data_IF_676732088476
#
_entry.id   IF_676732088476
#
_cell.length_a   1.000
_cell.length_b   1.000
_cell.length_c   1.000
_cell.angle_alpha   90.00
_cell.angle_beta   90.00
_cell.angle_gamma   90.00
#
_symmetry.space_group_name_H-M   'P 1'
#
loop_
_entity.id
_entity.type
_entity.pdbx_description
1 polymer ?
#
# COMPACT_ATOMS: atom_id res chain seq x y z
N UNK A 1 11.48 -45.91 -14.27
CA UNK A 1 11.60 -45.16 -13.43
C UNK A 1 12.61 -43.99 -13.65
N UNK A 2 13.33 -44.66 -14.68
CA UNK A 2 14.70 -43.98 -14.98
C UNK A 2 14.82 -42.79 -16.17
N UNK A 3 13.88 -42.44 -16.81
CA UNK A 3 13.65 -41.35 -18.00
C UNK A 3 13.45 -39.54 -16.99
N UNK A 4 13.21 -39.26 -15.82
CA UNK A 4 13.00 -38.05 -14.82
C UNK A 4 14.46 -37.09 -15.14
N UNK A 5 15.58 -38.43 -14.94
CA UNK A 5 17.11 -37.84 -14.63
C UNK A 5 17.67 -37.18 -15.62
N UNK A 6 16.91 -37.26 -17.38
CA UNK A 6 17.90 -36.86 -18.61
C UNK A 6 17.04 -34.98 -18.78
N UNK A 7 15.83 -34.59 -18.40
CA UNK A 7 15.73 -33.80 -18.34
C UNK A 7 16.03 -32.56 -18.24
N UNK A 8 17.07 -30.99 -18.82
CA UNK A 8 17.77 -30.23 -19.17
C UNK A 8 17.53 -29.28 -17.56
N UNK A 9 18.47 -28.80 -17.24
CA UNK A 9 18.50 -27.97 -15.57
C UNK A 9 17.56 -27.27 -15.46
N UNK A 10 17.15 -26.58 -16.83
CA UNK A 10 16.38 -25.21 -17.17
C UNK A 10 15.00 -25.53 -17.27
N UNK A 11 14.68 -27.66 -17.58
CA UNK A 11 13.47 -27.64 -18.07
C UNK A 11 12.35 -28.22 -16.24
N UNK A 12 13.81 -28.72 -15.33
CA UNK A 12 13.71 -28.64 -13.67
C UNK A 12 13.53 -27.75 -13.03
N UNK A 13 14.04 -26.44 -13.63
CA UNK A 13 13.57 -24.96 -13.26
C UNK A 13 12.32 -24.61 -13.08
N UNK A 14 11.55 -24.59 -14.22
CA UNK A 14 10.37 -23.76 -14.51
C UNK A 14 9.90 -25.14 -13.46
N UNK A 15 9.90 -26.71 -14.13
CA UNK A 15 8.75 -27.46 -12.95
C UNK A 15 9.20 -27.05 -11.89
N UNK A 16 10.22 -27.08 -11.10
CA UNK A 16 9.98 -26.50 -9.69
C UNK A 16 9.81 -25.32 -9.19
N UNK A 17 9.76 -23.78 -10.05
CA UNK A 17 9.06 -22.78 -10.01
C UNK A 17 7.64 -22.80 -9.74
N UNK A 18 7.04 -24.26 -9.77
CA UNK A 18 5.79 -24.15 -9.63
C UNK A 18 5.14 -25.00 -8.65
N UNK A 19 6.26 -25.84 -7.84
CA UNK A 19 6.37 -26.62 -6.42
C UNK A 19 5.74 -26.15 -5.49
N UNK A 20 5.67 -26.65 -4.31
CA UNK A 20 5.28 -25.63 -2.91
C UNK A 20 6.66 -25.97 -2.23
N UNK A 21 6.48 -24.96 -0.89
CA UNK A 21 7.90 -25.22 -0.44
C UNK A 21 7.89 -26.61 -0.08
N UNK A 22 7.50 -27.20 0.82
CA UNK A 22 7.47 -28.52 1.21
C UNK A 22 7.89 -29.72 0.22
N UNK A 23 7.35 -29.84 -1.16
CA UNK A 23 7.61 -30.52 -2.45
C UNK A 23 9.27 -29.81 -2.94
N UNK A 24 9.48 -28.76 -2.73
CA UNK A 24 10.95 -28.59 -2.67
C UNK A 24 11.69 -29.22 -1.56
N UNK A 25 11.77 -28.52 -0.98
CA UNK A 25 12.15 -29.37 0.68
C UNK A 25 12.67 -31.69 0.48
N UNK A 26 11.48 -31.58 0.01
CA UNK A 26 10.91 -33.16 -0.41
C UNK A 26 12.20 -33.44 -1.51
N UNK A 27 12.33 -32.14 -2.85
CA UNK A 27 13.18 -32.30 -4.10
C UNK A 27 14.79 -32.59 -3.58
N UNK A 28 14.80 -31.51 -2.27
CA UNK A 28 16.23 -31.41 -2.22
C UNK A 28 17.19 -32.73 -1.20
N UNK A 29 16.29 -34.06 -0.86
CA UNK A 29 16.32 -34.45 -0.38
C UNK A 29 16.79 -36.10 -1.65
N UNK A 30 16.22 -35.72 -2.65
CA UNK A 30 16.21 -36.88 -3.66
C UNK A 30 17.14 -37.36 -4.33
N UNK A 31 17.92 -36.60 -4.79
CA UNK A 31 19.45 -36.90 -5.24
C UNK A 31 20.28 -35.64 -5.66
N UNK A 32 21.33 -35.64 -5.80
CA UNK A 32 22.60 -34.29 -6.07
C UNK A 32 22.19 -33.51 -7.33
N UNK A 33 21.05 -34.27 -7.68
CA UNK A 33 20.66 -33.00 -9.34
C UNK A 33 19.60 -32.26 -8.82
N UNK A 34 18.53 -33.19 -8.23
CA UNK A 34 17.09 -32.54 -7.59
C UNK A 34 18.02 -31.74 -7.03
N UNK A 35 18.93 -31.92 -5.47
CA UNK A 35 19.44 -30.52 -4.55
C UNK A 35 19.87 -29.61 -5.91
N UNK A 36 20.48 -29.47 -6.81
CA UNK A 36 21.45 -28.36 -7.30
C UNK A 36 20.56 -27.46 -7.79
N UNK A 37 19.05 -28.19 -7.97
CA UNK A 37 18.47 -26.99 -8.96
C UNK A 37 17.35 -26.91 -7.32
N UNK A 38 17.16 -27.39 -6.89
CA UNK A 38 15.84 -27.10 -5.81
C UNK A 38 16.28 -25.97 -5.09
N UNK A 39 17.69 -26.47 -4.48
CA UNK A 39 18.35 -25.68 -3.28
C UNK A 39 18.58 -24.20 -3.64
N UNK A 40 19.08 -23.67 -4.68
CA UNK A 40 18.73 -22.00 -5.59
C UNK A 40 17.38 -21.52 -5.24
N UNK A 41 16.49 -22.34 -5.63
CA UNK A 41 14.77 -21.90 -5.49
C UNK A 41 14.13 -21.93 -3.82
N UNK A 42 14.72 -22.73 -3.38
CA UNK A 42 14.11 -22.28 -1.91
C UNK A 42 14.94 -21.15 -0.88
N UNK A 43 16.13 -21.30 -1.76
CA UNK A 43 17.00 -19.82 -0.79
C UNK A 43 16.51 -18.95 -1.48
N UNK A 44 16.11 -18.40 -2.38
CA UNK A 44 15.53 -17.48 -3.29
C UNK A 44 14.68 -16.32 -2.64
N UNK A 45 13.70 -16.97 -1.90
CA UNK A 45 12.80 -15.67 -0.86
C UNK A 45 12.19 -16.66 0.29
N UNK A 46 13.21 -16.45 1.46
CA UNK A 46 13.20 -16.95 2.22
C UNK A 46 12.03 -16.43 3.54
N UNK A 47 11.30 -16.78 3.87
CA UNK A 47 10.54 -15.94 4.83
C UNK A 47 10.34 -16.50 6.44
N UNK A 48 11.31 -15.37 7.33
CA UNK A 48 11.23 -15.96 8.58
C UNK A 48 10.54 -15.28 9.38
N UNK A 49 9.66 -15.98 10.13
CA UNK A 49 8.43 -15.12 11.51
C UNK A 49 8.61 -15.62 12.40
N UNK A 50 9.86 -16.25 12.66
CA UNK A 50 9.72 -16.63 14.64
C UNK A 50 11.20 -16.80 14.86
N UNK A 51 11.79 -16.25 15.96
CA UNK A 51 13.01 -15.85 16.42
C UNK A 51 13.77 -17.22 16.32
N UNK A 52 13.34 -18.85 16.78
CA UNK A 52 14.11 -19.79 16.20
C UNK A 52 14.55 -19.79 15.10
N UNK A 53 13.29 -19.84 13.85
CA UNK A 53 13.74 -20.20 12.93
C UNK A 53 14.98 -18.81 12.22
N UNK A 54 14.58 -17.36 12.70
CA UNK A 54 15.69 -16.67 12.35
C UNK A 54 16.95 -16.68 12.86
N UNK A 55 17.00 -17.49 14.40
CA UNK A 55 18.17 -18.36 14.72
C UNK A 55 18.76 -19.63 13.48
N UNK A 56 18.24 -20.14 13.15
CA UNK A 56 18.70 -21.69 12.35
C UNK A 56 18.73 -20.76 10.79
N UNK A 57 18.55 -20.31 10.61
CA UNK A 57 18.55 -19.50 9.09
C UNK A 57 19.93 -18.67 8.72
N UNK A 58 20.33 -17.88 9.88
CA UNK A 58 21.46 -17.33 9.99
C UNK A 58 22.43 -18.32 10.37
N UNK A 59 22.34 -19.30 11.39
CA UNK A 59 23.57 -20.39 11.53
C UNK A 59 23.66 -20.87 10.03
N UNK A 60 22.84 -21.78 9.86
CA UNK A 60 22.33 -22.40 8.41
C UNK A 60 23.28 -21.21 6.97
N UNK A 61 23.13 -20.21 7.23
CA UNK A 61 24.54 -19.20 6.06
C UNK A 61 25.47 -19.10 6.73
N UNK A 62 25.76 -19.09 7.73
CA UNK A 62 27.14 -19.19 8.38
C UNK A 62 28.24 -20.04 8.23
N UNK A 63 27.46 -21.49 8.23
CA UNK A 63 27.84 -22.61 8.59
C UNK A 63 28.02 -22.94 7.11
N UNK A 64 27.12 -22.37 5.63
CA UNK A 64 27.55 -22.48 4.41
C UNK A 64 29.06 -21.88 4.09
N UNK A 65 29.01 -20.74 4.77
CA UNK A 65 30.20 -19.37 4.60
C UNK A 65 31.09 -20.12 5.17
N UNK A 66 31.39 -21.34 5.61
CA UNK A 66 32.90 -22.16 5.91
C UNK A 66 33.23 -22.93 5.05
N UNK A 67 32.14 -23.25 4.10
CA UNK A 67 32.47 -24.77 2.89
C UNK A 67 32.70 -24.12 1.60
N UNK A 68 33.06 -24.46 0.61
CA UNK A 68 33.52 -24.06 -0.93
C UNK A 68 32.36 -22.80 -1.29
N UNK A 69 32.71 -21.83 -2.23
CA UNK A 69 31.86 -20.95 -2.94
C UNK A 69 30.48 -21.75 -3.12
N UNK A 70 30.40 -22.61 -3.80
CA UNK A 70 29.38 -23.22 -4.49
C UNK A 70 28.56 -23.84 -3.34
N UNK A 71 28.45 -24.15 -2.25
CA UNK A 71 27.75 -24.02 -0.87
C UNK A 71 27.76 -22.83 -0.43
N UNK A 72 27.74 -21.62 -0.68
CA UNK A 72 27.08 -20.29 0.32
C UNK A 72 25.68 -20.00 -0.45
N UNK A 73 24.96 -20.90 0.26
CA UNK A 73 23.30 -20.34 0.42
C UNK A 73 22.85 -18.91 0.52
N UNK A 74 23.65 -18.37 1.04
CA UNK A 74 23.20 -16.91 1.22
C UNK A 74 23.34 -16.29 -0.85
N UNK A 75 24.27 -16.46 -1.93
CA UNK A 75 24.47 -16.16 -3.04
C UNK A 75 22.71 -16.32 -3.53
N UNK A 76 22.29 -17.48 -2.98
CA UNK A 76 20.57 -17.45 -3.67
C UNK A 76 19.69 -16.58 -3.27
N UNK A 77 19.91 -15.73 -2.34
CA UNK A 77 18.78 -14.90 -1.95
C UNK A 77 18.93 -13.50 -2.41
N UNK A 78 17.58 -13.65 -3.29
CA UNK A 78 17.30 -12.37 -3.92
C UNK A 78 15.80 -11.19 -3.03
N UNK A 79 15.01 -12.27 -2.59
CA UNK A 79 14.20 -11.11 -1.40
C UNK A 79 14.17 -12.35 -0.09
N UNK A 80 14.43 -10.99 1.28
CA UNK A 80 14.20 -11.44 2.33
C UNK A 80 12.77 -10.84 3.23
N UNK A 81 12.39 -11.66 3.54
CA UNK A 81 10.88 -11.64 4.52
C UNK A 81 11.30 -11.95 6.11
N UNK A 82 11.51 -10.35 6.84
CA UNK A 82 11.67 -10.43 7.94
C UNK A 82 10.71 -10.48 9.07
N UNK A 83 10.17 -10.89 9.59
CA UNK A 83 9.24 -10.83 10.88
C UNK A 83 9.32 -11.52 12.32
N UNK A 84 10.38 -10.59 13.52
CA UNK A 84 10.65 -11.16 14.24
C UNK A 84 11.38 -10.39 15.26
N UNK A 85 11.54 -10.19 16.78
CA UNK A 85 12.43 -9.17 17.13
C UNK A 85 13.73 -9.81 17.25
N UNK A 86 14.14 -11.05 16.72
CA UNK A 86 16.01 -11.60 16.51
C UNK A 86 16.41 -10.32 16.17
N UNK A 87 15.69 -9.89 14.47
CA UNK A 87 16.66 -9.12 14.33
C UNK A 87 17.20 -7.70 14.63
N UNK A 88 18.45 -7.59 14.86
CA UNK A 88 18.84 -6.63 15.56
C UNK A 88 19.82 -6.11 14.64
N UNK A 89 20.79 -4.86 14.85
CA UNK A 89 21.87 -4.32 13.32
C UNK A 89 22.43 -5.01 13.78
N UNK A 90 22.88 -5.97 14.45
CA UNK A 90 24.40 -6.78 14.41
C UNK A 90 23.77 -8.19 13.37
N UNK A 91 22.84 -8.62 13.95
CA UNK A 91 22.13 -9.83 13.32
C UNK A 91 21.94 -9.87 11.38
N UNK A 92 21.61 -8.22 11.33
CA UNK A 92 21.04 -8.10 9.86
C UNK A 92 22.24 -7.87 8.99
N UNK A 93 23.75 -7.19 10.19
CA UNK A 93 24.90 -6.76 9.47
C UNK A 93 25.47 -8.46 9.08
N UNK A 94 25.30 -9.40 9.95
CA UNK A 94 26.09 -10.58 9.69
C UNK A 94 25.34 -11.40 8.24
N UNK A 95 24.03 -11.22 7.79
CA UNK A 95 23.06 -11.33 7.08
C UNK A 95 23.81 -10.56 5.71
N UNK A 96 23.50 -9.10 5.55
CA UNK A 96 24.32 -8.93 4.43
C UNK A 96 25.46 -9.02 3.97
N UNK A 97 26.44 -9.19 4.26
CA UNK A 97 27.21 -9.86 4.23
C UNK A 97 27.46 -10.99 3.30
N UNK A 98 26.55 -11.61 3.45
CA UNK A 98 26.47 -13.22 2.63
C UNK A 98 25.23 -12.79 1.77
N UNK A 99 24.73 -11.63 1.37
CA UNK A 99 23.15 -11.90 0.80
C UNK A 99 23.73 -10.73 -0.25
N UNK A 100 24.78 -10.60 -1.23
CA UNK A 100 25.10 -9.71 -2.23
C UNK A 100 24.22 -9.81 -3.35
N UNK A 101 23.38 -10.37 -3.47
CA UNK A 101 22.16 -10.68 -4.68
C UNK A 101 21.40 -10.36 -3.96
N UNK A 102 20.96 -9.52 -2.92
CA UNK A 102 19.60 -8.77 -2.27
C UNK A 102 18.82 -8.08 -3.03
N UNK A 103 17.99 -8.15 -3.49
CA UNK A 103 16.94 -6.97 -4.62
C UNK A 103 15.67 -6.65 -3.50
N UNK A 104 15.56 -7.77 -2.92
CA UNK A 104 13.92 -7.19 -1.63
C UNK A 104 14.55 -7.08 -0.16
N UNK A 105 14.29 -5.98 0.60
CA UNK A 105 14.55 -6.56 1.64
C UNK A 105 13.18 -6.12 2.90
N UNK A 106 12.48 -7.03 3.20
CA UNK A 106 11.29 -6.62 3.84
C UNK A 106 11.59 -6.88 5.53
N UNK A 107 11.45 -5.91 6.56
CA UNK A 107 11.25 -6.29 7.74
C UNK A 107 10.20 -5.56 8.64
N UNK A 108 9.32 -6.09 8.92
CA UNK A 108 8.03 -5.96 9.47
C UNK A 108 7.86 -5.49 11.25
N UNK A 109 9.42 -5.54 11.87
CA UNK A 109 9.50 -5.51 13.00
C UNK A 109 10.87 -5.07 13.42
N UNK A 110 11.30 -3.68 12.47
CA UNK A 110 12.50 -3.08 12.30
C UNK A 110 12.70 -2.57 14.02
N UNK A 111 11.80 -2.39 15.01
CA UNK A 111 12.55 -1.68 15.91
C UNK A 111 13.51 -1.53 16.76
N UNK A 112 14.84 -2.83 16.21
CA UNK A 112 16.24 -2.74 17.00
C UNK A 112 17.15 -2.66 15.81
N UNK A 113 16.86 -2.17 14.39
CA UNK A 113 17.41 -2.23 13.07
C UNK A 113 17.11 -0.57 13.12
N UNK A 114 18.20 -0.09 12.86
CA UNK A 114 18.52 1.34 12.80
C UNK A 114 19.63 2.03 12.16
N UNK A 115 20.11 3.10 11.83
CA UNK A 115 21.19 3.48 10.77
C UNK A 115 22.46 2.47 11.03
N UNK A 116 22.69 2.50 11.89
CA UNK A 116 23.96 1.45 12.37
C UNK A 116 23.97 0.30 10.93
N UNK A 117 23.01 -0.92 10.73
CA UNK A 117 23.07 -1.83 9.81
C UNK A 117 22.85 -1.15 8.42
N UNK A 118 22.12 -0.13 8.06
CA UNK A 118 21.22 0.11 7.17
C UNK A 118 22.25 1.29 6.35
N UNK A 119 22.76 2.04 6.82
CA UNK A 119 23.73 2.57 6.12
C UNK A 119 24.99 1.59 5.44
N UNK A 120 24.81 0.58 5.75
CA UNK A 120 26.02 -0.51 4.83
C UNK A 120 25.31 -1.29 3.82
N UNK A 121 23.61 -1.50 4.41
CA UNK A 121 22.85 -1.56 2.53
C UNK A 121 22.97 -1.85 1.50
N UNK A 122 23.70 -0.44 1.12
CA UNK A 122 23.63 0.07 -0.25
C UNK A 122 25.35 -1.01 -0.64
N UNK A 123 26.30 -0.54 0.32
CA UNK A 123 27.75 -1.24 0.18
C UNK A 123 27.84 -3.14 -0.41
N UNK A 124 26.64 -3.55 0.63
CA UNK A 124 26.60 -5.03 0.94
C UNK A 124 25.62 -5.60 -0.23
N UNK A 125 24.74 -4.61 -0.38
CA UNK A 125 23.44 -5.47 -1.55
C UNK A 125 23.50 -4.30 -2.48
N UNK A 126 24.27 -4.10 -3.47
CA UNK A 126 24.51 -2.85 -4.47
C UNK A 126 22.94 -3.30 -5.62
N UNK A 127 22.53 -4.62 -5.70
CA UNK A 127 21.33 -4.39 -6.05
C UNK A 127 19.75 -4.56 -5.85
N UNK A 128 19.92 -3.83 -4.62
CA UNK A 128 18.72 -3.59 -4.21
C UNK A 128 17.85 -2.74 -4.55
N UNK A 129 16.54 -3.00 -5.27
CA UNK A 129 15.50 -2.57 -5.72
C UNK A 129 14.46 -2.16 -4.92
N UNK A 130 14.24 -2.70 -3.40
CA UNK A 130 13.16 -2.53 -2.69
C UNK A 130 13.22 -2.70 -1.51
N UNK A 131 12.97 -1.62 -0.78
CA UNK A 131 13.23 -1.96 0.97
C UNK A 131 11.85 -1.58 1.87
N UNK A 132 11.48 -2.41 2.58
CA UNK A 132 10.31 -2.36 3.07
C UNK A 132 10.52 -2.33 4.78
N UNK A 133 9.91 -0.61 5.73
CA UNK A 133 10.78 -1.53 7.20
C UNK A 133 9.10 -0.84 8.15
N UNK A 134 9.29 -1.49 8.74
CA UNK A 134 7.97 -1.11 9.95
C UNK A 134 8.74 -0.87 11.03
N UNK A 135 8.23 0.38 11.89
CA UNK A 135 8.97 0.68 13.33
C UNK A 135 10.20 0.89 13.51
N UNK A 136 11.03 0.98 12.38
CA UNK A 136 12.51 1.24 12.09
C UNK A 136 12.72 2.74 12.90
N UNK A 137 13.72 2.99 13.21
CA UNK A 137 14.23 3.90 14.40
C UNK A 137 15.83 4.53 13.09
N UNK A 138 15.51 5.45 12.07
CA UNK A 138 16.19 5.42 10.79
C UNK A 138 16.19 7.16 10.60
N UNK A 139 17.38 7.58 10.66
CA UNK A 139 17.38 9.31 10.02
C UNK A 139 17.87 9.29 8.98
N UNK A 140 18.50 10.59 8.58
CA UNK A 140 19.14 11.12 7.14
C UNK A 140 20.65 10.71 6.89
N UNK A 141 21.14 9.63 7.40
CA UNK A 141 22.61 8.99 6.68
C UNK A 141 21.58 7.81 6.43
N UNK A 142 20.89 7.25 6.51
CA UNK A 142 20.64 5.81 6.02
C UNK A 142 20.35 6.47 4.63
N UNK A 143 19.55 7.61 4.39
CA UNK A 143 18.60 7.78 2.90
C UNK A 143 19.95 8.69 1.98
N UNK A 144 20.51 9.03 2.70
CA UNK A 144 22.35 9.88 2.24
C UNK A 144 22.81 8.48 1.93
N UNK A 145 23.00 7.06 2.36
CA UNK A 145 23.75 5.51 1.88
C UNK A 145 22.75 5.36 0.89
N UNK A 146 21.78 5.22 0.97
CA UNK A 146 20.98 4.97 -0.58
C UNK A 146 21.04 5.73 -1.29
N UNK A 147 20.53 7.20 -1.17
CA UNK A 147 20.66 7.90 -2.69
C UNK A 147 21.74 7.95 -3.44
N UNK A 148 23.19 7.45 -1.98
CA UNK A 148 24.74 7.60 -3.33
C UNK A 148 25.07 6.17 -3.95
N UNK A 149 24.65 5.28 -3.24
CA UNK A 149 25.08 3.72 -4.04
C UNK A 149 23.65 2.52 -4.49
N UNK A 150 22.31 3.31 -4.28
CA UNK A 150 21.35 2.55 -4.70
C UNK A 150 20.72 2.86 -6.08
N UNK A 151 21.07 2.95 -7.16
CA UNK A 151 20.84 3.55 -8.15
C UNK A 151 19.40 2.57 -8.92
N UNK A 152 19.20 1.69 -8.32
CA UNK A 152 18.07 0.82 -8.84
C UNK A 152 17.20 0.46 -8.17
N UNK A 153 17.02 1.39 -6.74
CA UNK A 153 16.04 1.45 -5.52
C UNK A 153 14.99 1.76 -6.45
N UNK A 154 13.97 1.15 -6.64
CA UNK A 154 12.50 1.25 -7.15
C UNK A 154 11.15 1.40 -6.10
N UNK A 155 11.23 0.61 -5.53
CA UNK A 155 10.36 0.76 -4.00
C UNK A 155 10.85 1.02 -2.68
N UNK A 156 10.34 2.38 -2.01
CA UNK A 156 10.65 2.81 -0.61
C UNK A 156 9.69 2.73 -0.04
N UNK A 157 8.99 1.84 1.21
CA UNK A 157 8.23 1.81 2.36
C UNK A 157 8.36 1.72 3.80
N UNK A 158 7.87 2.49 4.48
CA UNK A 158 8.31 3.50 5.87
C UNK A 158 7.46 3.64 6.32
N UNK A 159 6.82 2.49 7.05
CA UNK A 159 5.64 2.53 8.24
C UNK A 159 5.94 2.59 9.52
N UNK A 160 5.65 3.36 10.32
CA UNK A 160 5.50 3.74 11.63
C UNK A 160 7.24 3.69 11.93
N UNK A 161 7.77 4.52 11.16
CA UNK A 161 9.56 4.91 11.22
C UNK A 161 9.08 6.45 11.44
N UNK A 162 9.63 6.83 12.66
CA UNK A 162 9.91 7.97 13.56
C UNK A 162 10.88 8.64 13.30
N UNK A 163 10.97 10.10 13.57
CA UNK A 163 12.69 10.83 13.51
C UNK A 163 13.20 10.44 12.00
N UNK A 164 12.37 10.56 11.04
CA UNK A 164 12.41 10.72 9.69
C UNK A 164 12.78 12.80 9.39
N UNK A 165 13.80 12.86 8.63
CA UNK A 165 13.80 14.11 8.01
C UNK A 165 13.37 14.09 6.52
N UNK A 166 12.44 15.31 6.21
CA UNK A 166 11.79 15.64 5.09
C UNK A 166 13.11 15.99 3.74
N UNK A 167 14.18 15.98 4.73
CA UNK A 167 15.38 16.41 3.35
C UNK A 167 15.82 14.62 3.01
N UNK A 168 15.62 13.66 3.25
CA UNK A 168 15.03 12.64 2.58
C UNK A 168 14.87 12.37 1.00
N UNK A 169 13.65 13.23 1.06
CA UNK A 169 13.51 13.23 -0.34
C UNK A 169 14.49 14.02 -1.38
N UNK A 170 15.26 14.81 -1.41
CA UNK A 170 16.47 15.41 -1.66
C UNK A 170 17.35 14.45 -2.11
N UNK A 171 17.62 13.75 -1.23
CA UNK A 171 18.57 12.46 -1.40
C UNK A 171 17.94 11.20 -2.29
N UNK A 172 16.92 10.92 -2.52
CA UNK A 172 16.12 9.83 -3.36
C UNK A 172 15.94 10.23 -4.43
N UNK A 173 15.70 11.95 -4.70
CA UNK A 173 15.65 12.38 -6.42
C UNK A 173 16.78 11.44 -7.11
N UNK A 174 17.88 11.04 -6.67
CA UNK A 174 18.33 10.06 -7.25
C UNK A 174 18.34 8.98 -7.73
N UNK A 175 17.30 8.32 -7.32
CA UNK A 175 16.88 6.85 -7.09
C UNK A 175 15.54 6.63 -8.34
N UNK A 176 15.58 5.84 -9.04
CA UNK A 176 14.65 5.37 -10.27
C UNK A 176 12.82 5.14 -8.78
N UNK A 177 12.46 5.80 -8.11
CA UNK A 177 11.53 5.28 -7.38
C UNK A 177 9.97 5.46 -8.36
N UNK A 178 9.48 3.95 -8.03
CA UNK A 178 8.30 3.93 -8.86
C UNK A 178 7.35 3.45 -7.43
N UNK A 179 7.70 3.49 -6.29
CA UNK A 179 6.31 3.08 -5.47
C UNK A 179 7.28 4.01 -4.05
N UNK A 180 6.77 4.82 -3.22
CA UNK A 180 7.01 5.49 -2.16
C UNK A 180 5.61 5.28 -1.03
N UNK A 181 5.72 4.89 -0.02
CA UNK A 181 5.20 4.82 1.48
C UNK A 181 5.66 5.27 2.75
N UNK A 182 5.08 6.36 3.05
CA UNK A 182 5.31 7.07 4.54
C UNK A 182 4.56 7.99 5.08
N UNK A 183 5.03 8.46 6.46
CA UNK A 183 4.02 9.00 6.95
C UNK A 183 4.46 10.31 6.96
N UNK A 184 3.72 11.23 6.54
CA UNK A 184 4.61 12.68 6.17
C UNK A 184 4.44 13.63 7.64
N UNK A 185 3.59 13.29 8.50
CA UNK A 185 3.33 13.82 10.04
C UNK A 185 4.39 13.47 11.15
N UNK A 186 5.58 12.35 10.50
CA UNK A 186 6.23 12.00 11.48
C UNK A 186 7.67 12.44 10.61
N UNK A 187 7.50 13.49 9.50
CA UNK A 187 8.38 14.06 9.35
C UNK A 187 9.19 15.32 10.02
N UNK A 188 10.04 15.25 10.70
CA UNK A 188 11.04 16.64 11.55
C UNK A 188 12.14 17.02 11.41
N UNK A 189 12.18 18.25 11.56
CA UNK A 189 13.42 18.95 10.97
C UNK A 189 13.81 19.61 12.55
N UNK A 190 15.40 19.84 12.80
CA UNK A 190 15.69 19.99 13.90
C UNK A 190 16.02 21.92 14.27
N UNK A 191 15.30 22.37 13.37
CA UNK A 191 15.73 23.68 13.28
C UNK A 191 14.40 24.86 12.53
N UNK A 192 12.91 24.14 11.92
CA UNK A 192 12.21 24.78 11.82
C UNK A 192 10.70 24.75 12.22
N UNK A 193 10.82 25.99 13.36
CA UNK A 193 9.24 26.32 14.03
C UNK A 193 8.27 26.24 13.23
N UNK A 194 8.50 27.23 11.62
CA UNK A 194 7.32 27.39 11.26
C UNK A 194 7.03 25.79 10.02
N UNK A 195 5.79 25.60 10.71
CA UNK A 195 5.18 24.23 10.27
C UNK A 195 4.25 24.67 8.48
N UNK A 196 4.05 25.81 8.30
CA UNK A 196 3.78 26.36 6.87
C UNK A 196 5.10 25.80 5.83
N UNK A 197 6.41 26.60 6.32
CA UNK A 197 7.41 26.83 5.42
C UNK A 197 7.71 25.49 5.27
N UNK A 198 7.78 24.32 6.25
CA UNK A 198 8.13 22.94 6.67
C UNK A 198 7.20 22.13 5.84
N UNK A 199 5.86 22.56 5.93
CA UNK A 199 5.10 22.07 4.45
C UNK A 199 5.52 22.07 3.43
N UNK A 200 5.54 23.31 2.84
CA UNK A 200 5.95 23.47 1.45
C UNK A 200 7.02 23.12 0.72
N UNK A 201 8.18 22.65 1.79
CA UNK A 201 8.93 22.71 1.30
C UNK A 201 9.01 20.73 1.09
N UNK A 202 8.61 20.13 1.66
CA UNK A 202 8.00 18.43 1.68
C UNK A 202 7.28 18.75 0.16
N UNK A 203 6.32 19.26 0.06
CA UNK A 203 5.58 19.17 -0.77
C UNK A 203 5.99 19.59 -2.33
N UNK A 204 7.14 20.19 -1.94
CA UNK A 204 7.93 20.73 -3.52
C UNK A 204 9.20 19.85 -3.50
N UNK A 205 10.03 19.13 -3.00
CA UNK A 205 10.87 18.04 -2.63
C UNK A 205 9.80 16.61 -3.27
N UNK A 206 9.00 16.24 -2.53
CA UNK A 206 8.21 15.10 -3.10
C UNK A 206 7.92 15.18 -4.48
N UNK A 207 7.17 16.23 -5.44
CA UNK A 207 6.62 16.59 -7.17
C UNK A 207 8.15 15.92 -7.38
N UNK A 208 9.67 16.44 -6.94
CA UNK A 208 10.26 16.25 -7.44
C UNK A 208 10.68 14.34 -8.14
N UNK A 209 10.26 13.86 -7.33
CA UNK A 209 10.22 12.03 -7.33
C UNK A 209 9.39 11.87 -8.25
N UNK A 210 9.24 12.29 -9.70
CA UNK A 210 8.85 12.15 -11.22
C UNK A 210 7.97 10.65 -11.67
N UNK A 211 9.06 9.50 -11.12
CA UNK A 211 8.82 8.32 -11.94
C UNK A 211 8.12 7.34 -10.57
N UNK A 212 7.52 8.39 -10.19
CA UNK A 212 6.27 7.20 -8.72
C UNK A 212 5.23 7.07 -9.67
N UNK A 213 4.76 5.58 -9.43
CA UNK A 213 3.31 5.28 -9.90
C UNK A 213 2.57 4.49 -9.12
N UNK A 214 3.06 4.57 -7.57
CA UNK A 214 2.12 4.37 -6.49
C UNK A 214 2.15 5.35 -5.54
N UNK A 215 1.65 6.13 -4.68
CA UNK A 215 2.44 7.14 -3.97
C UNK A 215 0.88 6.79 -2.27
N UNK A 216 1.88 6.43 -1.43
CA UNK A 216 1.34 6.14 -0.40
C UNK A 216 1.71 7.06 0.90
N UNK A 217 1.14 8.40 1.07
CA UNK A 217 1.22 8.82 2.64
C UNK A 217 0.48 9.10 3.48
N UNK A 218 0.72 8.92 4.57
CA UNK A 218 -0.14 8.86 6.22
C UNK A 218 -0.14 10.08 6.70
N UNK A 219 -1.02 10.84 7.49
CA UNK A 219 -0.70 12.15 8.31
C UNK A 219 -1.05 13.11 6.86
N UNK A 220 -1.75 13.43 6.43
CA UNK A 220 -2.28 14.54 5.58
C UNK A 220 -2.54 14.67 5.78
N UNK A 221 -2.15 16.63 6.14
CA UNK A 221 -3.32 17.44 6.71
C UNK A 221 -3.88 18.53 5.26
N UNK A 222 -4.72 18.97 5.69
CA UNK A 222 -4.96 20.27 4.97
C UNK A 222 -4.27 21.45 4.38
N UNK A 223 -3.39 21.66 5.15
CA UNK A 223 -2.07 22.58 4.72
C UNK A 223 -1.08 21.92 3.55
N UNK A 224 -1.17 20.68 3.98
CA UNK A 224 0.03 20.29 2.89
C UNK A 224 -0.86 19.65 1.54
N UNK A 225 -2.20 19.23 1.65
CA UNK A 225 -2.93 19.50 0.68
C UNK A 225 -3.17 20.64 -0.49
N UNK A 226 -2.95 21.71 0.10
CA UNK A 226 -3.28 23.02 -0.43
C UNK A 226 -1.99 23.47 -0.80
N UNK A 227 -1.00 23.13 -0.63
CA UNK A 227 0.61 23.36 -0.75
C UNK A 227 0.87 22.69 -2.20
N UNK A 228 0.22 21.51 -2.33
CA UNK A 228 0.43 20.28 -2.77
C UNK A 228 -0.18 20.72 -4.03
N UNK A 229 -1.37 21.49 -3.96
CA UNK A 229 -2.67 21.33 -4.96
C UNK A 229 -2.01 23.08 -5.96
N UNK A 230 -1.15 23.63 -5.09
CA UNK A 230 -0.98 25.01 -5.45
C UNK A 230 0.51 24.89 -6.42
N UNK A 231 1.13 23.78 -5.96
CA UNK A 231 2.72 23.37 -6.54
C UNK A 231 2.61 22.63 -8.27
N UNK A 232 1.11 21.75 -7.78
CA UNK A 232 0.84 21.27 -9.16
C UNK A 232 0.22 21.92 -10.13
N UNK A 233 -0.54 22.86 -9.91
CA UNK A 233 -1.04 24.06 -10.86
C UNK A 233 0.11 24.97 -11.10
N UNK A 234 0.88 24.98 -10.51
CA UNK A 234 2.06 25.75 -10.94
C UNK A 234 2.89 25.27 -11.97
N UNK A 235 3.20 24.19 -11.97
CA UNK A 235 3.49 23.48 -12.57
C UNK A 235 3.29 23.17 -14.43
N UNK A 236 3.99 23.28 -15.25
CA UNK A 236 3.59 22.95 -16.77
C UNK A 236 3.31 21.75 -17.09
N UNK A 237 3.91 20.69 -16.61
CA UNK A 237 3.81 19.37 -16.53
C UNK A 237 3.05 18.43 -15.31
N UNK A 238 2.57 17.45 -15.91
CA UNK A 238 2.44 16.67 -14.86
C UNK A 238 3.16 16.27 -14.19
N UNK A 239 3.20 16.51 -12.50
CA UNK A 239 4.06 16.17 -11.84
C UNK A 239 4.56 14.45 -11.18
N UNK A 240 3.66 13.67 -11.56
CA UNK A 240 3.33 12.11 -11.63
C UNK A 240 3.04 11.75 -12.44
N UNK A 241 3.77 11.84 -14.33
CA UNK A 241 3.05 11.64 -15.41
C UNK A 241 2.41 9.81 -15.09
N UNK A 242 3.26 9.36 -14.52
CA UNK A 242 2.70 7.53 -14.63
C UNK A 242 1.97 7.31 -13.25
N UNK A 243 1.35 8.26 -12.31
CA UNK A 243 0.85 7.85 -11.24
C UNK A 243 -0.43 6.83 -11.50
N UNK A 244 -0.32 5.73 -11.43
CA UNK A 244 -1.84 4.58 -11.16
C UNK A 244 -2.62 4.69 -10.26
N UNK A 245 -1.63 4.59 -8.71
CA UNK A 245 -2.15 4.02 -7.00
C UNK A 245 -2.24 5.07 -6.48
N UNK A 246 -3.08 6.36 -5.66
CA UNK A 246 -2.42 6.89 -4.90
C UNK A 246 -3.02 6.80 -3.70
N UNK A 247 -2.66 6.88 -2.18
CA UNK A 247 -3.09 7.02 -1.01
C UNK A 247 -2.78 8.17 -0.44
N UNK A 248 -3.91 8.79 -0.13
CA UNK A 248 -3.65 10.10 1.08
C UNK A 248 -4.55 9.83 2.31
N UNK A 249 -3.64 9.38 3.25
CA UNK A 249 -4.58 9.11 4.83
C UNK A 249 -4.33 10.42 5.54
N UNK A 250 -5.19 10.94 5.90
CA UNK A 250 -5.19 11.92 7.28
C UNK A 250 -5.11 11.44 8.40
N UNK A 251 -5.16 12.43 9.54
CA UNK A 251 -4.89 11.71 11.22
C UNK A 251 -6.06 12.34 12.14
N UNK A 252 -6.97 11.51 12.02
CA UNK A 252 -7.88 11.50 13.19
C UNK A 252 -7.54 11.58 14.55
N UNK A 253 -6.15 11.62 15.06
CA UNK A 253 -5.30 10.82 16.67
C UNK A 253 -5.11 11.50 17.44
N UNK A 254 -5.86 13.13 17.40
CA UNK A 254 -5.55 13.84 18.63
C UNK A 254 -7.23 14.85 18.44
N UNK A 255 -7.72 14.12 19.58
CA UNK A 255 -9.20 14.88 20.24
C UNK A 255 -8.94 15.77 20.97
N UNK A 256 -7.55 16.43 20.42
CA UNK A 256 -7.11 18.14 21.99
C UNK A 256 -6.59 18.89 20.47
N UNK A 257 -7.14 18.83 19.53
CA UNK A 257 -6.95 19.96 18.28
C UNK A 257 -8.05 20.34 17.94
N UNK A 258 -9.01 21.41 18.64
CA UNK A 258 -9.09 22.58 18.36
C UNK A 258 -9.92 23.47 17.25
N UNK A 259 -10.92 23.90 17.54
CA UNK A 259 -11.67 24.63 16.62
C UNK A 259 -11.99 24.38 15.27
N UNK A 260 -13.64 24.03 15.05
CA UNK A 260 -14.66 25.39 15.10
C UNK A 260 -13.59 26.51 14.77
N UNK A 261 -12.90 26.43 13.62
CA UNK A 261 -12.59 27.60 13.13
C UNK A 261 -14.51 28.29 12.35
N UNK A 262 -15.35 28.39 13.41
CA UNK A 262 -15.58 29.71 13.13
C UNK A 262 -14.61 30.51 12.48
N UNK A 263 -14.86 31.71 11.82
CA UNK A 263 -14.09 32.82 11.47
C UNK A 263 -12.55 32.20 10.20
N UNK A 264 -12.95 31.60 8.53
CA UNK A 264 -12.14 32.17 7.71
C UNK A 264 -13.13 31.53 6.58
N UNK A 265 -14.05 32.55 5.86
CA UNK A 265 -14.97 32.51 4.58
C UNK A 265 -13.91 32.62 3.57
N UNK A 266 -12.69 32.10 3.21
CA UNK A 266 -11.80 32.32 2.30
C UNK A 266 -10.85 31.17 2.62
N UNK A 267 -11.00 30.38 3.24
CA UNK A 267 -9.79 28.74 3.33
C UNK A 267 -10.32 27.96 2.64
N UNK A 268 -9.66 27.54 1.61
CA UNK A 268 -10.10 26.85 0.85
C UNK A 268 -10.43 25.18 1.36
N UNK A 269 -11.37 24.86 1.12
CA UNK A 269 -12.04 23.41 1.63
C UNK A 269 -10.66 21.97 1.08
N UNK A 270 -10.88 20.87 1.71
CA UNK A 270 -10.18 19.61 1.42
C UNK A 270 -10.82 19.31 0.14
N UNK A 271 -11.90 19.25 0.32
CA UNK A 271 -12.23 18.80 -1.34
C UNK A 271 -11.41 19.96 -2.52
N UNK A 272 -11.37 21.04 -2.33
CA UNK A 272 -11.12 21.91 -3.50
C UNK A 272 -9.66 21.35 -3.77
N UNK A 273 -8.72 21.17 -2.73
CA UNK A 273 -7.27 20.78 -2.94
C UNK A 273 -7.36 19.00 -4.01
N UNK A 274 -7.98 18.23 -2.91
CA UNK A 274 -8.40 16.75 -3.66
C UNK A 274 -8.99 16.84 -5.33
N UNK A 275 -9.97 17.79 -5.47
CA UNK A 275 -10.09 17.73 -6.41
C UNK A 275 -9.25 17.92 -7.76
N UNK A 276 -8.47 19.27 -7.59
CA UNK A 276 -7.41 19.94 -8.17
C UNK A 276 -6.40 18.87 -8.38
N UNK A 277 -5.80 18.10 -7.56
CA UNK A 277 -5.05 17.01 -7.86
C UNK A 277 -5.80 15.76 -8.13
N UNK A 278 -6.49 15.71 -8.32
CA UNK A 278 -7.55 14.55 -9.00
C UNK A 278 -7.53 15.38 -10.71
N UNK A 279 -7.70 16.70 -10.98
CA UNK A 279 -7.70 16.86 -11.97
C UNK A 279 -6.53 17.10 -13.16
N UNK A 280 -5.49 16.86 -12.49
CA UNK A 280 -3.81 16.49 -12.64
C UNK A 280 -3.57 14.98 -13.28
N UNK A 281 -4.82 14.20 -12.49
CA UNK A 281 -3.86 12.53 -12.14
C UNK A 281 -5.15 12.04 -12.62
N UNK A 282 -5.69 12.28 -13.95
CA UNK A 282 -7.07 11.59 -14.30
C UNK A 282 -6.72 9.99 -14.51
N UNK A 283 -4.99 9.50 -14.95
CA UNK A 283 -5.11 8.19 -14.84
C UNK A 283 -5.50 7.20 -13.66
N UNK A 284 -5.71 7.51 -12.40
CA UNK A 284 -5.55 6.79 -11.49
C UNK A 284 -6.83 5.90 -11.64
N UNK A 285 -5.77 4.81 -11.41
CA UNK A 285 -6.50 3.47 -11.28
C UNK A 285 -7.29 3.02 -9.43
N UNK A 286 -6.42 3.72 -8.87
CA UNK A 286 -6.64 3.26 -6.94
C UNK A 286 -6.34 4.47 -6.78
N UNK A 287 -7.75 4.83 -6.11
CA UNK A 287 -7.58 6.07 -5.00
C UNK A 287 -7.86 6.46 -3.68
N UNK A 288 -7.36 5.76 -2.33
CA UNK A 288 -7.49 5.93 -1.26
C UNK A 288 -7.70 7.15 -0.66
N UNK A 289 -8.50 7.92 0.00
CA UNK A 289 -8.63 8.71 0.88
C UNK A 289 -9.04 8.46 1.92
N UNK A 290 -8.48 8.02 2.90
CA UNK A 290 -9.12 7.53 4.55
C UNK A 290 -8.90 8.78 4.94
N UNK A 291 -9.71 9.12 6.12
CA UNK A 291 -9.74 9.84 7.16
C UNK A 291 -9.16 11.51 6.50
N UNK A 292 -8.96 11.98 5.13
CA UNK A 292 -8.95 13.19 5.24
C UNK A 292 -10.14 14.45 4.99
N UNK A 293 -11.43 14.10 5.30
CA UNK A 293 -11.74 15.12 5.69
C UNK A 293 -12.89 15.66 4.42
N UNK A 294 -12.85 14.59 3.34
CA UNK A 294 -13.47 14.78 2.27
C UNK A 294 -15.38 14.18 2.19
N UNK A 295 -16.00 15.26 1.56
CA UNK A 295 -17.27 15.25 1.11
C UNK A 295 -17.84 14.24 -0.13
N UNK A 296 -18.87 14.20 -0.19
CA UNK A 296 -19.82 14.31 -1.20
C UNK A 296 -19.06 14.91 -2.88
N UNK A 297 -18.74 16.15 -2.93
CA UNK A 297 -18.39 17.34 -3.44
C UNK A 297 -17.06 16.64 -4.08
N UNK A 298 -16.42 15.64 -3.31
CA UNK A 298 -14.90 14.77 -4.13
C UNK A 298 -15.42 13.77 -4.54
N UNK A 299 -16.56 12.72 -3.61
CA UNK A 299 -16.85 11.89 -4.82
C UNK A 299 -17.71 12.14 -6.45
N UNK A 300 -18.50 13.22 -6.19
CA UNK A 300 -18.90 13.67 -7.57
C UNK A 300 -18.33 14.32 -8.63
N UNK A 301 -16.97 14.56 -7.75
CA UNK A 301 -15.61 14.83 -9.24
C UNK A 301 -15.41 13.53 -9.39
N UNK A 302 -14.79 12.64 -8.59
CA UNK A 302 -14.49 11.63 -8.80
C UNK A 302 -15.31 10.90 -9.89
N UNK A 303 -16.06 10.41 -9.97
CA UNK A 303 -17.06 10.28 -10.52
C UNK A 303 -17.68 10.08 -12.16
N UNK A 304 -17.10 12.13 -12.40
CA UNK A 304 -16.85 12.91 -13.51
C UNK A 304 -15.51 12.33 -13.98
N UNK A 305 -14.23 12.63 -13.02
CA UNK A 305 -13.07 13.19 -13.80
C UNK A 305 -12.21 11.61 -13.88
N UNK A 306 -12.82 10.27 -13.32
CA UNK A 306 -11.68 8.97 -12.91
C UNK A 306 -12.88 7.99 -13.78
N UNK A 307 -14.06 8.47 -13.96
CA UNK A 307 -15.53 7.44 -14.89
C UNK A 307 -14.49 6.31 -15.46
N UNK A 308 -13.15 6.64 -16.40
CA UNK A 308 -12.82 5.59 -17.37
C UNK A 308 -11.60 4.72 -17.01
N UNK A 309 -11.41 5.24 -15.52
CA UNK A 309 -10.10 4.57 -15.31
C UNK A 309 -10.43 3.76 -13.66
N UNK A 310 -10.82 4.44 -13.06
CA UNK A 310 -10.88 4.06 -11.27
C UNK A 310 -11.67 2.52 -11.09
N UNK A 311 -10.68 1.71 -11.14
CA UNK A 311 -10.82 0.33 -10.49
C UNK A 311 -10.75 0.11 -8.81
N UNK A 312 -10.40 0.83 -7.67
CA UNK A 312 -10.41 0.83 -6.85
C UNK A 312 -10.49 1.78 -5.93
N UNK A 313 -11.77 2.12 -4.80
CA UNK A 313 -11.92 3.51 -3.88
C UNK A 313 -11.73 3.38 -2.59
N UNK A 314 -11.47 4.11 -2.12
CA UNK A 314 -11.41 3.92 -0.24
C UNK A 314 -11.75 5.26 0.09
N UNK A 315 -12.54 5.13 0.87
CA UNK A 315 -13.26 6.87 1.46
C UNK A 315 -13.62 6.70 3.03
N UNK A 316 -13.19 5.51 3.70
CA UNK A 316 -13.33 5.10 4.95
C UNK A 316 -12.93 6.10 5.91
N UNK A 317 -13.77 6.31 7.26
CA UNK A 317 -13.60 7.27 8.14
C UNK A 317 -13.74 8.75 7.84
N UNK A 318 -14.47 8.76 6.20
CA UNK A 318 -14.84 10.24 6.19
C UNK A 318 -16.74 10.52 6.46
N UNK A 319 -16.79 10.88 7.53
CA UNK A 319 -18.24 10.90 8.18
C UNK A 319 -19.49 11.58 7.10
N UNK A 320 -18.71 12.58 6.76
CA UNK A 320 -19.63 13.25 5.45
C UNK A 320 -19.88 12.91 3.85
N UNK A 321 -19.74 11.31 3.95
CA UNK A 321 -20.19 10.77 2.48
C UNK A 321 -21.09 9.74 2.43
N UNK A 322 -22.19 10.41 1.59
CA UNK A 322 -23.51 9.67 1.30
C UNK A 322 -23.38 8.23 0.77
N UNK A 323 -24.46 7.48 1.01
CA UNK A 323 -24.70 6.27 0.23
C UNK A 323 -25.36 6.56 -1.20
N UNK A 324 -26.16 8.00 -1.56
CA UNK A 324 -26.28 8.28 -2.41
C UNK A 324 -25.67 8.28 -3.28
N UNK A 325 -24.70 9.13 -2.99
CA UNK A 325 -23.52 9.86 -3.79
C UNK A 325 -22.91 8.76 -4.03
N UNK A 326 -22.55 7.55 -3.49
CA UNK A 326 -21.62 6.39 -3.56
C UNK A 326 -22.45 5.76 -4.81
N UNK A 327 -23.75 5.69 -4.55
CA UNK A 327 -24.39 4.22 -5.62
C UNK A 327 -24.81 5.11 -6.52
N UNK A 328 -24.25 6.58 -6.43
CA UNK A 328 -24.25 7.47 -7.90
C UNK A 328 -22.66 6.88 -8.69
N UNK A 329 -21.95 6.92 -7.60
CA UNK A 329 -20.76 7.07 -8.30
C UNK A 329 -20.64 5.42 -9.08
N UNK A 330 -20.81 4.91 -7.99
CA UNK A 330 -20.92 3.14 -8.91
C UNK A 330 -21.48 2.87 -9.89
N UNK A 331 -22.14 3.54 -10.81
CA UNK A 331 -22.79 3.99 -12.10
C UNK A 331 -22.09 4.65 -13.11
N UNK A 332 -21.15 5.90 -12.61
CA UNK A 332 -20.60 6.37 -13.45
C UNK A 332 -19.04 6.23 -13.65
N UNK A 333 -18.80 5.36 -12.25
CA UNK A 333 -17.43 4.53 -12.80
C UNK A 333 -17.93 3.04 -13.26
N UNK A 334 -17.77 2.51 -14.57
CA UNK A 334 -18.04 1.16 -14.43
C UNK A 334 -17.00 0.21 -14.29
N UNK A 335 -15.97 0.27 -14.37
CA UNK A 335 -14.76 -0.40 -14.20
C UNK A 335 -13.90 -0.47 -12.38
N UNK A 336 -15.29 -0.09 -11.64
CA UNK A 336 -15.02 0.22 -10.06
C UNK A 336 -15.18 -1.74 -9.39
N UNK A 337 -14.56 -1.83 -8.95
CA UNK A 337 -14.58 -3.39 -8.56
C UNK A 337 -14.57 -3.67 -6.96
N UNK A 338 -13.89 -2.45 -6.68
CA UNK A 338 -14.46 -2.41 -4.80
C UNK A 338 -14.34 -1.14 -4.52
N UNK A 339 -15.03 -0.96 -3.85
CA UNK A 339 -15.28 0.11 -2.53
C UNK A 339 -15.03 0.23 -1.28
N UNK A 340 -13.81 0.58 0.16
CA UNK A 340 -14.14 0.71 1.01
C UNK A 340 -14.52 1.87 1.99
N UNK A 341 -15.54 1.65 2.73
CA UNK A 341 -16.48 2.93 3.43
C UNK A 341 -16.45 2.67 4.62
N UNK A 342 -15.59 1.85 5.56
CA UNK A 342 -15.46 1.54 6.67
C UNK A 342 -15.88 3.06 7.42
N UNK A 343 -16.22 2.95 8.45
CA UNK A 343 -16.95 3.98 9.36
C UNK A 343 -17.10 5.58 9.07
N UNK A 344 -17.42 5.45 7.75
CA UNK A 344 -17.78 6.55 7.07
C UNK A 344 -19.84 6.75 7.55
N UNK A 345 -20.49 6.21 8.64
CA UNK A 345 -21.52 6.04 9.47
C UNK A 345 -22.55 6.23 8.34
N UNK A 346 -22.61 4.86 7.96
CA UNK A 346 -23.43 4.58 6.41
C UNK A 346 -24.54 3.19 6.95
N UNK A 347 -25.03 3.10 7.31
CA UNK A 347 -26.06 1.85 7.90
C UNK A 347 -25.90 0.81 6.56
N UNK A 348 -25.86 -0.28 6.63
CA UNK A 348 -25.62 -1.35 6.24
C UNK A 348 -27.11 -1.65 5.09
N UNK A 349 -28.27 -1.30 6.08
CA UNK A 349 -29.86 -1.26 5.02
C UNK A 349 -29.86 -0.31 3.53
N UNK A 350 -27.93 0.66 3.67
CA UNK A 350 -28.41 1.59 2.32
C UNK A 350 -27.74 0.50 1.23
N UNK A 351 -27.33 -0.47 1.35
CA UNK A 351 -26.93 -1.24 0.50
C UNK A 351 -27.29 -2.71 0.89
N UNK A 352 -28.95 -3.19 0.80
CA UNK A 352 -29.39 -4.24 0.34
C UNK A 352 -28.28 -5.56 -0.35
N UNK A 353 -28.09 -4.96 -1.13
CA UNK A 353 -27.33 -5.90 -2.18
C UNK A 353 -25.66 -6.44 -1.64
N UNK A 354 -25.34 -5.94 -0.45
CA UNK A 354 -24.28 -6.08 0.30
C UNK A 354 -24.24 -7.70 0.53
N UNK A 355 -23.53 -8.82 0.39
CA UNK A 355 -23.27 -9.97 0.87
C UNK A 355 -22.62 -9.49 2.40
N UNK A 356 -22.70 -10.98 2.86
CA UNK A 356 -21.86 -11.31 4.37
C UNK A 356 -20.41 -10.63 4.53
N UNK A 357 -19.67 -10.69 2.94
CA UNK A 357 -18.15 -10.56 2.82
C UNK A 357 -17.96 -9.14 3.18
N UNK A 358 -19.38 -7.89 2.62
CA UNK A 358 -19.10 -6.33 2.66
C UNK A 358 -19.32 -5.80 4.32
N UNK A 359 -19.59 -7.11 5.20
CA UNK A 359 -19.94 -6.76 6.56
C UNK A 359 -18.76 -7.12 7.24
N UNK A 360 -18.52 -6.08 8.29
CA UNK A 360 -17.89 -6.62 9.45
C UNK A 360 -18.80 -7.07 10.40
N UNK A 361 -18.32 -8.26 10.51
CA UNK A 361 -18.80 -9.01 11.79
C UNK A 361 -18.28 -9.42 12.77
N UNK A 362 -18.21 -8.30 14.43
CA UNK A 362 -17.30 -8.40 15.48
C UNK A 362 -17.38 -9.73 16.19
N UNK A 363 -17.18 -10.47 15.75
CA UNK A 363 -17.42 -11.97 16.30
C UNK A 363 -16.00 -12.85 15.90
N UNK A 364 -15.03 -12.31 16.98
CA UNK A 364 -13.74 -13.00 17.21
C UNK A 364 -12.83 -11.67 17.75
N UNK A 365 -12.93 -11.69 19.35
CA UNK A 365 -11.89 -11.43 19.93
C UNK A 365 -12.60 -11.18 21.65
N UNK A 366 -12.61 -11.92 22.22
CA UNK A 366 -13.21 -12.35 23.46
C UNK A 366 -12.33 -11.54 24.51
N UNK A 367 -13.01 -10.86 25.04
CA UNK A 367 -12.65 -10.24 26.96
C UNK A 367 -14.18 -10.27 27.02
N UNK A 368 -14.61 -10.43 27.90
CA UNK A 368 -15.87 -10.80 28.80
C UNK A 368 -16.53 -10.07 29.71
N UNK A 369 -17.88 -9.71 30.01
CA UNK A 369 -17.88 -8.95 30.89
C UNK A 369 -18.58 -7.84 30.99
N UNK A 370 -19.88 -7.32 30.57
CA UNK A 370 -21.19 -6.36 30.95
C UNK A 370 -22.16 -6.25 30.14
N UNK A 371 -23.32 -6.74 30.88
CA UNK A 371 -24.22 -6.76 29.83
C UNK A 371 -24.63 -5.86 29.83
N UNK A 372 -24.92 -5.36 28.16
CA UNK A 372 -25.79 -3.97 27.48
C UNK A 372 -25.96 -5.16 26.23
N UNK A 373 -27.57 -4.81 25.62
CA UNK A 373 -27.77 -5.45 24.47
C UNK A 373 -27.79 -4.08 23.87
N UNK A 374 -26.58 -4.35 23.02
CA UNK A 374 -26.42 -3.65 21.71
C UNK A 374 -26.73 -4.38 20.88
N UNK A 375 -27.85 -3.91 20.09
CA UNK A 375 -28.15 -4.37 18.80
C UNK A 375 -27.21 -4.82 17.89
N UNK A 376 -26.83 -5.85 17.43
CA UNK A 376 -25.72 -6.60 16.40
C UNK A 376 -26.21 -5.71 15.32
N UNK A 377 -25.65 -4.57 15.09
CA UNK A 377 -25.75 -3.84 13.77
C UNK A 377 -24.39 -4.38 12.87
N UNK A 378 -24.44 -4.92 12.14
CA UNK A 378 -23.86 -5.33 11.12
C UNK A 378 -23.23 -3.73 10.25
N UNK A 379 -22.04 -3.81 10.69
CA UNK A 379 -21.59 -2.64 9.75
C UNK A 379 -21.21 -2.48 8.44
N UNK A 380 -21.47 -2.11 7.79
CA UNK A 380 -20.76 -1.83 5.68
C UNK A 380 -19.33 -1.46 5.95
N UNK A 381 -18.25 -2.56 5.76
CA UNK A 381 -16.50 -2.00 5.76
C UNK A 381 -16.86 -1.32 4.35
N UNK A 382 -17.23 -2.36 3.28
CA UNK A 382 -16.83 -2.28 2.02
C UNK A 382 -17.87 -2.70 0.98
N UNK A 383 -17.68 -2.41 -0.34
CA UNK A 383 -18.00 -2.94 -1.27
C UNK A 383 -17.59 -3.94 -2.45
N UNK A 384 -17.82 -5.15 -2.69
CA UNK A 384 -16.82 -6.22 -3.10
C UNK A 384 -17.68 -6.11 -4.40
N UNK A 385 -17.25 -6.55 -5.85
CA UNK A 385 -17.12 -6.27 -6.93
C UNK A 385 -18.85 -7.31 -7.23
N UNK A 386 -19.06 -8.10 -6.65
CA UNK A 386 -20.33 -8.67 -6.52
C UNK A 386 -21.91 -7.46 -6.05
N UNK A 387 -21.13 -6.98 -5.07
CA UNK A 387 -22.18 -6.22 -4.42
C UNK A 387 -22.48 -4.31 -5.34
N UNK A 388 -21.73 -4.15 -5.92
CA UNK A 388 -21.26 -3.27 -6.56
C UNK A 388 -21.84 -3.44 -8.59
N UNK A 389 -21.75 -5.02 -9.04
CA UNK A 389 -23.05 -5.44 -10.09
C UNK A 389 -23.70 -5.45 -9.60
N UNK A 390 -24.69 -6.18 -8.02
CA UNK A 390 -25.99 -5.78 -8.08
C UNK A 390 -26.23 -4.50 -8.08
N UNK A 391 -25.90 -3.50 -8.07
CA UNK A 391 -25.93 -1.91 -7.38
C UNK A 391 -26.49 -1.46 -9.00
N UNK A 392 -25.59 -1.78 -9.92
CA UNK A 392 -25.14 -1.69 -11.35
C UNK A 392 -27.28 -2.19 -11.89
N UNK A 393 -26.85 -3.44 -11.63
CA UNK A 393 -28.17 -4.81 -12.20
C UNK A 393 -29.52 -3.70 -11.47
N UNK A 394 -29.54 -3.68 -10.50
CA UNK A 394 -30.75 -3.19 -9.41
C UNK A 394 -31.64 -1.74 -10.33
N UNK A 395 -31.08 -0.98 -10.89
CA UNK A 395 -31.41 0.22 -11.08
C UNK A 395 -32.06 -0.17 -13.06
N UNK A 396 -31.68 -1.51 -14.10
CA UNK A 396 -32.05 -2.19 -14.48
C UNK A 396 -33.49 -2.43 -14.51
N UNK A 397 -33.47 -3.41 -13.50
CA UNK A 397 -35.08 -4.09 -13.37
C UNK A 397 -35.96 -2.91 -13.45
N UNK A 398 -36.01 -1.69 -13.04
CA UNK A 398 -37.31 -0.81 -12.40
C UNK A 398 -37.72 0.14 -14.11
N UNK A 399 -37.08 -0.55 -15.59
CA UNK A 399 -37.36 0.01 -16.41
C UNK A 399 -38.26 -1.19 -17.24
N UNK A 400 -38.79 -1.72 -16.90
CA UNK A 400 -40.18 -2.07 -18.08
C UNK A 400 -41.08 -1.56 -18.19
N UNK A 401 -41.47 -1.37 -19.39
CA UNK A 401 -42.48 -0.11 -20.39
C UNK A 401 -43.85 -0.34 -19.78
N UNK A 402 -44.28 0.68 -19.36
CA UNK A 402 -46.22 0.17 -18.88
C UNK A 402 -46.52 0.14 -20.72
N UNK A 403 -46.93 -1.30 -20.26
CA UNK A 403 -47.98 -1.59 -21.51
C UNK A 403 -49.12 -0.72 -21.44
N UNK A 404 -49.52 0.45 -21.87
CA UNK A 404 -50.83 0.77 -21.96
C UNK A 404 -51.69 -0.25 -22.87
N UNK A 405 -52.30 -0.90 -22.38
CA UNK A 405 -53.74 -1.47 -22.83
C UNK A 405 -54.66 -1.01 -22.73
N UNK A 406 -55.12 0.55 -23.36
CA UNK A 406 -56.06 0.97 -23.75
C UNK A 406 -56.15 0.36 -24.88
N UNK A 407 -56.93 -0.68 -25.12
CA UNK A 407 -57.62 -0.94 -26.31
C UNK A 407 -59.41 -0.43 -26.53
N UNK A 408 -59.53 0.80 -26.93
CA UNK A 408 -61.16 0.74 -27.37
C UNK A 408 -61.57 -0.12 -28.18
N UNK A 409 -62.53 -0.57 -27.02
CA UNK A 409 -63.59 -0.53 -28.35
C UNK A 409 -65.26 -0.02 -28.18
N UNK A 410 -65.12 0.71 -29.04
CA UNK A 410 -66.33 1.13 -28.97
C UNK A 410 -67.22 0.62 -30.28
N UNK A 411 -68.98 0.52 -30.08
CA UNK A 411 -69.69 0.32 -30.82
C UNK A 411 -69.64 -0.53 -32.04
N UNK A 412 -71.03 -1.32 -32.30
CA UNK A 412 -72.29 -1.10 -32.68
C UNK A 412 -72.88 -2.09 -32.61
N UNK A 413 -74.34 -2.02 -32.64
CA UNK A 413 -75.53 -3.22 -33.35
C UNK A 413 -75.66 -4.92 -32.46
#
# INVERSE_FOLDING_TARGET
MTKFLHLPAEIFALIMDQVSTEDLLACTLINRSFYSVANPILWRSPRIRTDTTAHLFLQSIMASSSSSPRKQVGRHIRHVFLHSRYWTDATLLQLLEHAEGLEVLDIYSASRVTDESLVHLPRHCPRLQSLYLIASRISQPTFVALGQHTKDLRRLNLLLCNHLSWRLFSTLVACPLEELALSIDKLVDIHDDDIQVTTKRIAYDLIRLDRLKDLRLHGVSRLFMKELSQLIAATTENSWPNLSKCSLAGYSGSGDDVGDDMDDDNSSSMDEHVIRFIESHRGLTCLHLPDIGITDTTLDAIGKLLSTSLLSLNVSYNDQVSAITLRRLVHQCPLLTNVSINYCKIDASAFPEAGSKCMFNARSGGLGGLGGREQQTSRLWSLDQDAINSIRNATCIKRRPCNNNNDDDNDDD
#
